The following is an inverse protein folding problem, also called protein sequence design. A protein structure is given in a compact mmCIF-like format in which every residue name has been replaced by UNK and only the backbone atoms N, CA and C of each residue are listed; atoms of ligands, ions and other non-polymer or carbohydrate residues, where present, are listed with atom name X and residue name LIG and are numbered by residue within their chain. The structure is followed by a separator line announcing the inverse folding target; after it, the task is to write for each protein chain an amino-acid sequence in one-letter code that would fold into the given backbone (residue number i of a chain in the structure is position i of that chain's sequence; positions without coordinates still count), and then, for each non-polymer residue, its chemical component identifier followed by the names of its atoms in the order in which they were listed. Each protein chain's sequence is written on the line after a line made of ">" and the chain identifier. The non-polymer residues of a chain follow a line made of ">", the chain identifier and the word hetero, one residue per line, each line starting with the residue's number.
data_IF_017486456228
#
_entry.id   IF_017486456228
#
_cell.length_a   1.000
_cell.length_b   1.000
_cell.length_c   1.000
_cell.angle_alpha   90.00
_cell.angle_beta   90.00
_cell.angle_gamma   90.00
#
_symmetry.space_group_name_H-M   'P 1'
#
loop_
_entity.id
_entity.type
_entity.pdbx_description
1 polymer ?
#
# COMPACT_ATOMS: atom_id res chain seq x y z
N UNK A 1 -36.78 -4.25 -6.74
CA UNK A 1 -36.02 -2.92 -6.98
C UNK A 1 -34.58 -3.31 -6.66
N UNK A 2 -33.48 -2.97 -7.74
CA UNK A 2 -32.47 -3.25 -7.97
C UNK A 2 -31.43 -2.29 -7.86
N UNK A 3 -30.54 -3.25 -6.32
CA UNK A 3 -29.88 -2.37 -6.00
C UNK A 3 -28.71 -1.52 -6.77
N UNK A 4 -28.37 -0.27 -7.02
CA UNK A 4 -27.55 0.24 -7.34
C UNK A 4 -25.64 -0.12 -6.78
N UNK A 5 -25.14 -1.32 -7.63
CA UNK A 5 -24.07 -2.00 -6.98
C UNK A 5 -22.89 -0.71 -7.26
N UNK A 6 -22.61 0.02 -6.32
CA UNK A 6 -21.91 0.97 -6.06
C UNK A 6 -20.59 0.54 -6.53
N UNK A 7 -20.16 0.99 -7.63
CA UNK A 7 -19.18 0.29 -7.94
C UNK A 7 -17.72 1.46 -7.45
N UNK A 8 -17.80 1.49 -5.84
CA UNK A 8 -16.42 2.23 -5.56
C UNK A 8 -16.44 1.72 -4.39
N UNK A 9 -14.99 1.45 -3.78
CA UNK A 9 -14.63 0.61 -2.76
C UNK A 9 -15.06 1.85 -1.69
N UNK A 10 -15.39 0.64 -0.38
CA UNK A 10 -16.17 1.10 0.81
C UNK A 10 -15.50 1.94 1.18
N UNK A 11 -16.24 2.95 1.91
CA UNK A 11 -15.13 4.14 2.73
C UNK A 11 -15.74 4.17 3.80
N UNK A 12 -14.82 4.11 4.91
CA UNK A 12 -15.08 3.43 6.64
C UNK A 12 -14.28 4.39 7.06
N UNK A 13 -15.56 4.67 8.11
CA UNK A 13 -15.30 6.24 9.22
C UNK A 13 -14.58 6.16 10.28
N UNK A 14 -13.16 5.92 10.65
CA UNK A 14 -12.23 6.20 11.59
C UNK A 14 -12.54 7.48 12.41
N UNK A 15 -13.11 8.31 12.24
CA UNK A 15 -12.97 9.35 12.63
C UNK A 15 -13.73 9.50 14.37
N UNK A 16 -14.26 8.71 14.41
CA UNK A 16 -15.15 9.03 15.65
C UNK A 16 -14.70 8.65 16.77
N UNK A 17 -14.62 9.94 17.66
CA UNK A 17 -14.17 9.77 19.18
C UNK A 17 -14.06 8.36 19.94
N UNK A 18 -15.33 7.71 19.84
CA UNK A 18 -15.78 6.81 20.65
C UNK A 18 -15.59 5.08 20.32
N UNK A 19 -14.28 5.46 19.14
CA UNK A 19 -13.63 4.36 18.40
C UNK A 19 -12.54 3.47 19.15
N UNK A 20 -13.18 3.08 20.52
CA UNK A 20 -12.19 2.21 20.92
C UNK A 20 -13.07 0.57 21.52
N UNK A 21 -11.95 -0.06 21.75
CA UNK A 21 -12.33 -1.42 21.81
C UNK A 21 -13.59 -2.29 22.65
N UNK A 22 -14.12 -2.22 22.71
CA UNK A 22 -15.52 -3.00 23.74
C UNK A 22 -16.91 -1.78 23.17
N UNK A 23 -16.93 -0.91 22.21
CA UNK A 23 -18.32 0.22 22.32
C UNK A 23 -18.70 -0.61 20.45
N UNK A 24 -19.96 -0.28 20.57
CA UNK A 24 -20.99 -0.55 19.79
C UNK A 24 -20.52 0.48 18.39
N UNK A 25 -19.52 1.55 18.39
CA UNK A 25 -18.71 1.67 17.15
C UNK A 25 -17.92 0.76 16.79
N UNK A 26 -17.23 0.81 17.71
CA UNK A 26 -15.64 -0.02 17.80
C UNK A 26 -16.27 -1.63 16.98
N UNK A 27 -17.46 -2.23 17.20
CA UNK A 27 -18.14 -3.16 16.99
C UNK A 27 -18.63 -3.24 15.38
N UNK A 28 -19.34 -1.73 15.31
CA UNK A 28 -19.91 -1.35 13.75
C UNK A 28 -17.84 -1.87 12.73
N UNK A 29 -17.07 -0.46 13.30
CA UNK A 29 -16.42 -0.25 12.48
C UNK A 29 -15.17 -1.70 11.86
N UNK A 30 -15.36 -2.44 13.12
CA UNK A 30 -14.42 -3.52 12.66
C UNK A 30 -15.46 -4.45 11.75
N UNK A 31 -16.55 -4.89 11.71
CA UNK A 31 -17.30 -5.60 10.83
C UNK A 31 -17.48 -5.01 9.26
N UNK A 32 -17.26 -3.84 8.98
CA UNK A 32 -16.92 -2.86 8.14
C UNK A 32 -16.17 -3.24 7.30
N UNK A 33 -14.48 -3.53 8.25
CA UNK A 33 -13.33 -3.49 8.08
C UNK A 33 -13.49 -5.08 6.80
N UNK A 34 -13.91 -6.00 8.22
CA UNK A 34 -13.93 -7.31 8.33
C UNK A 34 -14.39 -7.35 6.75
N UNK A 35 -15.44 -6.80 6.11
CA UNK A 35 -16.44 -7.30 5.08
C UNK A 35 -15.81 -6.94 3.87
N UNK A 36 -15.04 -5.06 4.10
CA UNK A 36 -14.55 -4.80 2.63
C UNK A 36 -13.35 -5.39 2.67
N UNK A 37 -12.46 -5.90 3.39
CA UNK A 37 -11.35 -6.41 3.12
C UNK A 37 -11.67 -8.00 2.85
N UNK A 38 -12.71 -8.98 2.95
CA UNK A 38 -13.21 -10.52 2.37
C UNK A 38 -13.58 -10.05 0.88
N UNK A 39 -14.23 -8.93 0.50
CA UNK A 39 -14.83 -8.64 -0.81
C UNK A 39 -13.88 -7.74 -1.86
N UNK A 40 -13.83 -7.15 -1.27
CA UNK A 40 -12.80 -5.63 -2.23
C UNK A 40 -11.23 -5.64 -1.72
N UNK A 41 -10.89 -6.32 -0.95
CA UNK A 41 -9.55 -6.78 -0.46
C UNK A 41 -8.64 -5.02 -0.27
N UNK A 42 -9.58 -4.08 -0.38
CA UNK A 42 -9.36 -2.91 0.45
C UNK A 42 -10.39 -1.82 1.01
N UNK A 43 -10.35 -0.74 1.37
CA UNK A 43 -11.21 0.50 1.82
C UNK A 43 -10.79 1.83 1.40
N UNK A 44 -11.67 2.89 1.17
CA UNK A 44 -11.05 3.91 1.88
C UNK A 44 -11.07 4.32 3.33
N UNK A 45 -10.31 4.74 4.18
CA UNK A 45 -10.42 4.61 5.44
C UNK A 45 -10.15 6.56 5.80
N UNK A 46 -11.60 7.03 6.14
CA UNK A 46 -12.00 8.14 6.35
C UNK A 46 -11.46 8.78 7.79
N UNK A 47 -10.62 9.72 8.11
CA UNK A 47 -10.01 10.30 9.29
C UNK A 47 -10.87 11.99 9.53
N UNK A 48 -10.93 11.97 10.87
CA UNK A 48 -10.69 13.83 11.41
C UNK A 48 -8.97 14.21 11.23
N UNK A 49 -8.34 14.27 9.93
CA UNK A 49 -6.92 14.13 9.72
C UNK A 49 -6.85 15.33 9.74
N UNK A 50 -5.17 16.16 9.61
CA UNK A 50 -4.86 17.20 9.70
C UNK A 50 -4.80 17.88 8.24
N UNK A 51 -5.41 17.64 7.34
CA UNK A 51 -5.08 18.15 5.82
C UNK A 51 -3.78 18.71 5.44
N UNK A 52 -3.67 19.54 6.84
CA UNK A 52 -2.52 19.86 6.46
C UNK A 52 -1.00 19.25 6.41
N UNK A 53 -0.98 17.74 7.11
CA UNK A 53 0.47 17.13 7.15
C UNK A 53 0.26 15.93 5.67
N UNK A 54 -0.90 15.90 4.94
CA UNK A 54 -1.05 15.54 3.71
C UNK A 54 -0.92 16.31 2.33
N UNK A 55 -1.14 16.94 2.64
CA UNK A 55 -0.62 18.30 1.54
C UNK A 55 0.72 18.56 1.71
N UNK A 56 1.50 19.04 2.99
CA UNK A 56 2.69 19.05 2.83
C UNK A 56 3.94 17.61 2.70
N UNK A 57 3.47 16.26 2.76
CA UNK A 57 4.06 15.24 2.17
C UNK A 57 3.37 15.08 0.93
N UNK A 58 2.81 15.57 0.42
CA UNK A 58 2.84 15.37 -1.19
C UNK A 58 3.51 16.33 -1.87
N UNK A 59 3.56 17.65 -1.48
CA UNK A 59 4.69 18.58 -2.15
C UNK A 59 5.95 18.60 -1.72
N UNK A 60 6.09 17.70 -0.56
CA UNK A 60 7.73 17.20 -0.52
C UNK A 60 7.89 16.17 -1.67
N UNK A 61 6.99 15.34 -1.94
CA UNK A 61 7.40 14.33 -3.05
C UNK A 61 7.53 15.50 -4.74
N UNK A 62 6.48 16.30 -5.01
CA UNK A 62 6.94 17.36 -6.10
C UNK A 62 8.04 17.94 -6.17
N UNK A 63 8.57 18.02 -5.19
CA UNK A 63 9.57 18.60 -4.94
C UNK A 63 10.92 17.97 -5.21
N UNK A 64 10.46 16.64 -4.50
CA UNK A 64 12.14 15.78 -4.75
C UNK A 64 11.77 15.18 -6.13
N UNK A 65 10.81 15.03 -6.99
CA UNK A 65 10.76 14.97 -8.10
C UNK A 65 11.05 15.40 -9.29
N UNK A 66 11.12 17.24 -8.69
CA UNK A 66 12.12 18.01 -9.92
C UNK A 66 13.18 18.15 -9.46
N UNK A 67 13.53 17.56 -8.58
CA UNK A 67 15.14 17.58 -8.41
C UNK A 67 15.65 17.18 -9.95
N UNK A 68 17.23 17.79 -10.46
CA UNK A 68 17.78 17.23 -11.16
C UNK A 68 17.90 15.59 -11.21
N UNK A 69 18.09 14.13 -12.18
CA UNK A 69 18.01 12.87 -12.50
C UNK A 69 19.60 12.78 -11.41
N UNK A 70 20.72 13.86 -11.64
CA UNK A 70 22.33 13.62 -10.60
C UNK A 70 22.17 13.63 -9.77
N UNK A 71 20.78 14.37 -8.87
CA UNK A 71 20.88 14.77 -7.31
C UNK A 71 19.89 13.31 -7.29
N UNK A 72 18.86 13.05 -7.56
CA UNK A 72 17.76 11.77 -7.29
C UNK A 72 18.92 10.07 -6.91
N UNK A 73 19.76 10.30 -8.38
CA UNK A 73 20.18 9.06 -8.09
C UNK A 73 21.58 8.95 -7.22
N UNK A 74 21.86 10.46 -6.34
CA UNK A 74 22.86 10.09 -5.64
C UNK A 74 22.37 9.39 -3.90
N UNK A 75 20.76 9.09 -3.95
CA UNK A 75 20.04 7.97 -2.91
C UNK A 75 19.99 6.85 -3.78
N UNK A 76 21.32 6.02 -3.72
CA UNK A 76 20.75 5.10 -4.48
C UNK A 76 21.43 3.53 -3.24
N UNK A 77 20.61 2.72 -3.16
CA UNK A 77 21.15 1.56 -1.92
C UNK A 77 20.70 0.34 -3.58
N UNK A 78 22.02 -0.42 -2.91
CA UNK A 78 21.71 -2.17 -3.61
C UNK A 78 20.96 -2.95 -2.71
N UNK A 79 19.96 -2.46 -1.92
CA UNK A 79 19.09 -3.30 -0.94
C UNK A 79 17.84 -2.76 -1.52
N UNK A 80 17.04 -3.82 -2.46
CA UNK A 80 15.65 -4.11 -2.82
C UNK A 80 14.65 -3.24 -1.89
N UNK A 81 14.53 -2.15 -2.44
CA UNK A 81 12.84 -1.70 -1.97
C UNK A 81 13.49 -0.51 -1.12
N UNK A 82 15.06 -0.01 -1.37
CA UNK A 82 15.58 1.32 -0.72
C UNK A 82 16.23 1.51 -1.68
N UNK A 83 16.26 3.27 -2.36
CA UNK A 83 16.84 4.01 -2.98
C UNK A 83 16.04 4.50 -3.78
N UNK A 84 16.35 5.63 -4.93
CA UNK A 84 16.19 5.70 -6.11
C UNK A 84 16.00 4.91 -7.34
N UNK A 85 14.95 4.48 -7.66
CA UNK A 85 14.41 3.53 -8.97
C UNK A 85 14.01 5.02 -9.92
N UNK A 86 14.84 5.13 -11.11
CA UNK A 86 14.55 5.84 -12.06
C UNK A 86 13.46 4.99 -13.04
N UNK A 87 13.31 5.73 -14.58
CA UNK A 87 13.03 5.28 -14.98
C UNK A 87 13.73 4.09 -16.11
N UNK A 88 13.26 3.37 -16.08
CA UNK A 88 13.77 1.56 -16.88
C UNK A 88 13.20 1.58 -17.65
N UNK A 89 13.88 0.71 -18.49
CA UNK A 89 13.28 0.36 -19.96
C UNK A 89 11.79 -1.00 -19.75
N UNK A 90 11.36 -1.53 -18.76
CA UNK A 90 10.48 -2.02 -18.92
C UNK A 90 9.09 -0.93 -17.87
N UNK A 91 9.61 0.24 -17.34
CA UNK A 91 8.52 0.59 -16.64
C UNK A 91 9.16 2.41 -16.94
N UNK A 92 9.16 2.93 -18.52
CA UNK A 92 9.45 3.73 -18.72
C UNK A 92 8.81 5.17 -18.26
N UNK A 93 7.86 5.07 -17.50
CA UNK A 93 6.96 6.17 -16.90
C UNK A 93 6.81 6.07 -15.50
N UNK A 94 7.84 5.16 -14.94
CA UNK A 94 7.87 5.29 -13.29
C UNK A 94 9.16 6.18 -12.59
N UNK A 95 8.86 7.06 -12.09
CA UNK A 95 10.24 7.45 -11.21
C UNK A 95 9.72 7.57 -9.83
N UNK A 96 10.43 6.41 -8.93
CA UNK A 96 10.31 6.20 -7.80
C UNK A 96 11.40 6.39 -6.69
N UNK A 97 11.26 6.39 -5.65
CA UNK A 97 12.28 6.35 -4.71
C UNK A 97 11.12 5.54 -3.45
N UNK A 98 11.84 4.87 -3.01
CA UNK A 98 11.30 4.13 -1.54
C UNK A 98 12.63 3.96 -0.70
N UNK A 99 11.79 4.65 0.93
CA UNK A 99 12.48 4.38 1.96
C UNK A 99 12.28 2.91 3.08
N UNK A 100 13.00 3.22 3.52
CA UNK A 100 13.01 1.71 4.55
C UNK A 100 12.74 2.39 5.70
N UNK A 101 11.18 1.88 6.35
CA UNK A 101 11.07 2.48 7.55
C UNK A 101 11.48 2.32 8.84
N UNK A 102 12.31 0.65 8.71
CA UNK A 102 12.21 0.07 9.86
C UNK A 102 13.37 0.56 10.65
N UNK A 103 14.37 1.41 9.76
CA UNK A 103 15.36 1.87 10.38
C UNK A 103 15.44 3.79 10.23
N UNK A 104 14.19 4.16 10.62
CA UNK A 104 13.71 5.41 10.49
C UNK A 104 14.53 5.98 11.69
N UNK A 105 15.59 6.64 11.94
CA UNK A 105 16.54 8.05 12.61
C UNK A 105 16.27 9.02 12.24
N UNK A 106 16.34 10.08 13.44
CA UNK A 106 16.26 11.28 13.22
C UNK A 106 17.64 11.74 12.50
N UNK A 107 18.58 11.26 12.37
CA UNK A 107 19.73 11.23 11.79
C UNK A 107 19.73 10.88 10.76
N UNK A 108 19.47 9.65 9.84
CA UNK A 108 18.82 9.33 8.61
C UNK A 108 17.90 9.81 7.95
N UNK A 109 16.95 10.50 8.36
CA UNK A 109 15.73 11.46 8.06
C UNK A 109 16.76 13.27 7.49
N UNK A 110 18.04 13.50 8.16
CA UNK A 110 18.54 14.58 8.09
C UNK A 110 19.49 14.43 7.36
N UNK A 111 20.24 13.64 7.20
CA UNK A 111 21.44 13.36 6.13
C UNK A 111 20.25 13.03 4.48
N UNK A 112 19.46 12.36 4.44
CA UNK A 112 18.36 12.03 3.33
C UNK A 112 17.94 13.67 2.85
N UNK A 113 17.73 14.18 3.80
CA UNK A 113 16.93 15.71 3.75
C UNK A 113 18.07 17.03 3.13
N UNK A 114 19.35 16.32 4.13
CA UNK A 114 20.09 17.63 3.22
C UNK A 114 20.97 16.88 2.38
N UNK A 115 20.96 15.94 1.81
CA UNK A 115 21.28 15.19 0.48
C UNK A 115 20.13 15.43 -0.67
N UNK A 116 19.20 15.76 -0.67
CA UNK A 116 18.18 16.52 -1.45
C UNK A 116 18.30 17.93 -1.61
N UNK A 117 18.11 18.43 0.01
CA UNK A 117 17.54 20.03 -0.85
C UNK A 117 19.25 20.53 0.71
N UNK A 118 20.27 21.15 -0.09
CA UNK A 118 21.44 21.17 0.49
C UNK A 118 21.34 22.69 1.06
N UNK A 119 20.04 23.37 0.33
CA UNK A 119 20.19 24.94 0.79
C UNK A 119 18.53 25.08 1.45
N UNK A 120 17.99 23.98 1.94
CA UNK A 120 17.25 23.97 2.34
C UNK A 120 15.19 23.97 1.82
N UNK A 121 14.39 23.94 2.48
CA UNK A 121 13.46 23.55 1.42
C UNK A 121 11.89 24.12 2.52
N UNK A 122 11.28 25.17 1.90
CA UNK A 122 9.98 25.91 3.07
C UNK A 122 8.67 26.38 2.13
N UNK A 123 8.17 25.85 0.89
CA UNK A 123 6.93 25.54 0.70
C UNK A 123 6.56 24.33 0.48
N UNK A 124 5.30 24.41 0.38
CA UNK A 124 3.59 22.99 0.27
C UNK A 124 2.77 23.49 -0.52
N UNK A 125 2.36 22.69 -1.67
CA UNK A 125 0.84 22.38 -2.63
C UNK A 125 1.17 21.16 -2.97
N UNK A 126 -0.64 21.03 -3.43
CA UNK A 126 -1.39 19.70 -3.99
C UNK A 126 -1.27 19.23 -5.46
N UNK A 127 -1.46 18.29 -6.09
CA UNK A 127 -1.68 17.53 -6.91
C UNK A 127 -2.61 16.52 -7.00
N UNK A 128 -3.92 16.35 -7.42
CA UNK A 128 -5.07 15.23 -7.08
C UNK A 128 -5.70 14.96 -8.46
N UNK A 129 -4.51 14.01 -9.27
CA UNK A 129 -4.89 13.23 -10.02
C UNK A 129 -5.28 11.96 -9.98
N UNK A 130 -5.87 11.49 -11.20
CA UNK A 130 -6.49 10.60 -10.75
C UNK A 130 -5.76 9.22 -11.41
N UNK A 131 -5.95 7.96 -11.32
CA UNK A 131 -5.29 6.94 -11.95
C UNK A 131 -5.24 5.45 -11.29
N UNK A 132 -5.31 5.23 -10.26
CA UNK A 132 -5.60 4.10 -9.13
C UNK A 132 -6.91 3.20 -9.52
N UNK A 133 -6.82 2.05 -10.16
CA UNK A 133 -7.72 1.26 -10.23
C UNK A 133 -7.73 -0.13 -9.70
N UNK A 134 -8.19 -0.76 -8.61
CA UNK A 134 -8.52 -1.96 -7.92
C UNK A 134 -9.29 -3.38 -8.19
N UNK A 135 -9.22 -4.06 -8.38
CA UNK A 135 -10.06 -5.21 -9.15
C UNK A 135 -10.63 -6.03 -8.06
N UNK A 136 -12.11 -6.06 -7.68
CA UNK A 136 -12.55 -6.42 -6.73
C UNK A 136 -12.80 -7.94 -6.71
N UNK A 137 -13.29 -9.35 -6.00
CA UNK A 137 -13.34 -10.43 -6.05
C UNK A 137 -14.29 -11.48 -7.38
N UNK A 138 -14.45 -10.42 -7.66
CA UNK A 138 -15.75 -10.59 -8.72
C UNK A 138 -15.02 -10.62 -10.56
N UNK A 139 -13.96 -9.75 -9.87
CA UNK A 139 -13.42 -9.43 -11.25
C UNK A 139 -13.49 -7.76 -12.08
N UNK A 140 -14.03 -7.17 -11.15
CA UNK A 140 -14.52 -5.70 -11.48
C UNK A 140 -13.58 -4.78 -11.12
N UNK A 141 -13.35 -4.20 -11.58
CA UNK A 141 -12.67 -3.07 -12.19
C UNK A 141 -13.04 -1.67 -11.07
N UNK A 142 -12.76 -1.67 -10.33
CA UNK A 142 -13.11 0.07 -9.87
C UNK A 142 -12.25 1.02 -9.85
N UNK A 143 -12.40 2.33 -10.27
CA UNK A 143 -11.38 3.53 -10.28
C UNK A 143 -11.52 4.31 -9.22
N UNK A 144 -10.17 4.23 -8.27
CA UNK A 144 -10.77 5.11 -7.12
C UNK A 144 -10.23 6.62 -7.04
N UNK A 145 -11.48 7.57 -6.66
CA UNK A 145 -11.42 8.49 -6.26
C UNK A 145 -10.15 9.16 -5.86
N UNK A 146 -9.35 10.52 -5.56
CA UNK A 146 -8.05 10.86 -4.98
C UNK A 146 -9.42 11.99 -3.62
N UNK A 147 -8.82 11.64 -2.44
CA UNK A 147 -9.08 12.65 -1.66
C UNK A 147 -8.03 12.88 -0.90
N UNK A 148 -8.55 13.85 -0.18
CA UNK A 148 -7.49 15.17 0.83
C UNK A 148 -7.72 14.52 2.55
N UNK A 149 -8.90 13.82 2.38
CA UNK A 149 -9.39 13.57 4.02
C UNK A 149 -9.43 11.66 4.35
N UNK A 150 -8.66 11.18 3.00
CA UNK A 150 -8.99 9.33 3.43
C UNK A 150 -7.37 9.14 2.75
N UNK A 151 -7.39 7.59 2.82
CA UNK A 151 -6.41 7.15 2.45
C UNK A 151 -6.68 5.45 1.82
N UNK A 152 -6.09 4.93 1.33
CA UNK A 152 -6.60 3.32 0.48
C UNK A 152 -5.96 2.67 1.69
N UNK A 153 -6.40 1.70 1.99
CA UNK A 153 -5.87 1.00 2.50
C UNK A 153 -6.18 -0.43 2.03
N UNK A 154 -4.90 -1.20 1.70
CA UNK A 154 -4.89 -2.60 1.12
C UNK A 154 -4.22 -3.98 1.49
N UNK A 155 -4.72 -4.85 1.23
CA UNK A 155 -4.26 -6.35 1.96
C UNK A 155 -3.14 -6.65 1.00
N UNK A 156 -1.78 -7.15 1.48
CA UNK A 156 -0.82 -7.90 0.83
C UNK A 156 -1.07 -9.08 1.12
N UNK A 157 -0.42 -9.53 -0.08
CA UNK A 157 -0.25 -11.62 -0.18
C UNK A 157 -0.17 -12.21 1.10
N UNK A 158 0.67 -11.48 1.70
CA UNK A 158 1.38 -11.98 3.16
C UNK A 158 0.07 -12.01 4.52
N UNK A 159 -0.83 -10.86 4.71
CA UNK A 159 -1.67 -10.99 5.20
C UNK A 159 -3.11 -11.90 4.50
N UNK A 160 -3.03 -12.05 3.16
CA UNK A 160 -3.80 -13.02 2.74
C UNK A 160 -3.48 -14.30 3.22
N UNK A 161 -2.22 -15.20 3.39
CA UNK A 161 -1.72 -16.13 3.38
C UNK A 161 -1.87 -16.43 5.08
N UNK A 162 -1.61 -15.36 5.94
CA UNK A 162 -2.04 -15.16 7.30
C UNK A 162 -3.37 -15.71 7.80
N UNK A 163 -4.67 -15.54 6.50
CA UNK A 163 -5.58 -15.21 6.71
C UNK A 163 -5.84 -16.96 6.62
N UNK A 164 -5.03 -17.12 6.06
CA UNK A 164 -5.70 -18.53 5.17
C UNK A 164 -6.73 -18.16 4.18
N UNK A 165 -6.73 -17.58 3.02
CA UNK A 165 -7.33 -16.33 2.07
C UNK A 165 -8.69 -16.18 2.37
N UNK A 166 -9.03 -16.20 3.46
CA UNK A 166 -10.25 -15.42 4.04
C UNK A 166 -10.21 -13.98 3.84
N UNK A 167 -9.13 -13.31 3.38
CA UNK A 167 -9.10 -12.10 3.28
C UNK A 167 -8.20 -11.82 1.93
N UNK A 168 -8.76 -11.04 0.76
CA UNK A 168 -8.74 -11.02 -0.30
C UNK A 168 -7.44 -10.24 -0.41
N UNK A 169 -6.54 -10.27 -1.75
CA UNK A 169 -5.53 -9.96 -1.93
C UNK A 169 -5.94 -9.07 -3.41
N UNK A 170 -6.21 -8.10 -3.69
CA UNK A 170 -6.87 -7.48 -4.73
C UNK A 170 -5.61 -7.21 -5.56
N UNK A 171 -6.10 -7.65 -7.10
CA UNK A 171 -5.14 -6.93 -7.96
C UNK A 171 -5.63 -5.21 -8.26
N UNK A 172 -4.20 -4.69 -8.38
CA UNK A 172 -4.18 -3.25 -8.78
C UNK A 172 -3.42 -2.60 -9.42
N UNK A 173 -3.40 -1.57 -10.44
CA UNK A 173 -3.06 -1.13 -11.03
C UNK A 173 -2.98 0.54 -11.34
N UNK A 174 -1.93 1.21 -12.01
CA UNK A 174 -1.87 2.36 -12.11
C UNK A 174 -2.24 2.89 -13.34
N UNK A 175 -3.41 3.60 -13.92
CA UNK A 175 -3.50 3.93 -15.53
C UNK A 175 -3.44 5.96 -15.49
N UNK A 176 -2.29 5.85 -16.74
CA UNK A 176 -1.77 7.02 -17.17
C UNK A 176 -3.27 8.09 -17.75
N UNK A 177 -3.62 8.66 -17.02
CA UNK A 177 -5.00 8.87 -17.58
C UNK A 177 -4.86 10.58 -17.66
N UNK A 178 -4.65 11.27 -18.73
CA UNK A 178 -5.00 12.91 -19.21
C UNK A 178 -3.33 12.98 -19.23
N UNK A 179 -2.67 14.25 -19.06
CA UNK A 179 -1.40 15.13 -19.27
C UNK A 179 -0.72 15.17 -17.95
N UNK A 180 -1.49 15.56 -16.86
CA UNK A 180 -1.19 15.86 -15.57
C UNK A 180 -0.28 14.98 -14.89
N UNK A 181 0.70 15.19 -13.89
CA UNK A 181 1.90 14.45 -13.62
C UNK A 181 1.51 13.81 -12.20
N UNK A 182 0.94 12.60 -11.98
CA UNK A 182 0.46 11.82 -10.83
C UNK A 182 1.74 11.68 -9.48
N UNK A 183 1.41 12.19 -8.43
CA UNK A 183 1.66 11.90 -7.57
C UNK A 183 1.42 10.89 -6.30
N UNK A 184 1.81 10.26 -5.84
CA UNK A 184 1.45 8.87 -4.97
C UNK A 184 2.74 8.58 -3.87
N UNK A 185 2.21 8.82 -2.40
CA UNK A 185 3.08 7.59 -1.86
C UNK A 185 2.05 6.73 -0.66
N UNK A 186 2.70 4.98 -0.97
CA UNK A 186 2.56 4.33 -0.34
C UNK A 186 3.28 4.05 0.70
N UNK A 187 2.27 3.29 2.12
CA UNK A 187 3.15 2.72 3.17
C UNK A 187 3.00 1.58 3.64
N UNK A 188 4.11 0.55 3.59
CA UNK A 188 3.87 -1.08 3.52
C UNK A 188 4.28 -1.32 4.77
N UNK A 189 2.94 -2.36 5.18
CA UNK A 189 3.39 -3.15 6.70
C UNK A 189 4.29 -4.08 6.40
N UNK A 190 5.25 -4.49 7.49
CA UNK A 190 5.73 -5.57 6.94
C UNK A 190 5.61 -6.62 8.94
N UNK A 191 5.58 -7.62 8.88
CA UNK A 191 5.40 -8.40 10.30
C UNK A 191 6.89 -9.08 10.25
N UNK A 192 6.99 -9.04 11.99
CA UNK A 192 8.73 -9.30 12.10
C UNK A 192 8.35 -10.91 12.67
N UNK A 193 9.34 -11.25 11.95
CA UNK A 193 9.57 -12.73 12.46
C UNK A 193 8.15 -14.06 11.57
N UNK A 194 8.70 -15.06 11.80
CA UNK A 194 7.53 -15.90 11.29
C UNK A 194 6.21 -15.50 11.13
N UNK A 195 5.51 -15.83 10.03
CA UNK A 195 4.40 -15.71 9.90
C UNK A 195 3.97 -17.33 9.51
N UNK A 196 2.94 -17.17 10.62
CA UNK A 196 1.92 -18.51 10.70
C UNK A 196 0.25 -18.12 10.25
N UNK A 197 -0.20 -19.02 10.10
CA UNK A 197 -2.10 -19.13 9.93
C UNK A 197 -2.73 -19.07 11.35
N UNK A 198 -3.61 -18.28 11.83
CA UNK A 198 -3.51 -18.51 13.72
C UNK A 198 -4.45 -19.99 13.05
N UNK A 199 -4.35 -20.81 14.49
CA UNK A 199 -5.06 -22.18 14.19
C UNK A 199 -6.82 -22.33 14.34
N UNK A 200 -7.20 -21.02 14.85
CA UNK A 200 -8.51 -20.99 14.65
C UNK A 200 -8.96 -20.55 12.73
N UNK A 201 -8.13 -20.10 12.39
CA UNK A 201 -8.30 -19.95 10.52
C UNK A 201 -8.36 -21.35 10.06
N UNK A 202 -7.83 -22.62 10.82
CA UNK A 202 -7.99 -24.12 9.76
C UNK A 202 -9.24 -24.73 10.76
N UNK A 203 -9.92 -25.56 9.96
CA UNK A 203 -10.93 -26.07 10.25
C UNK A 203 -11.21 -27.24 8.80
N UNK A 204 -12.28 -27.73 8.96
CA UNK A 204 -12.73 -29.42 7.93
C UNK A 204 -12.72 -28.82 6.73
N UNK A 205 -13.63 -27.42 6.76
CA UNK A 205 -14.10 -26.52 5.77
C UNK A 205 -12.93 -25.68 5.20
N UNK A 206 -12.18 -25.20 6.05
CA UNK A 206 -10.93 -24.73 5.78
C UNK A 206 -9.56 -25.19 5.90
N UNK A 207 -9.22 -26.15 5.09
CA UNK A 207 -7.80 -27.06 5.65
C UNK A 207 -6.56 -25.72 5.53
N UNK A 208 -5.48 -26.39 6.08
CA UNK A 208 -4.08 -25.46 5.93
C UNK A 208 -4.00 -25.50 4.48
N UNK A 209 -3.74 -23.81 4.28
CA UNK A 209 -3.32 -23.60 2.33
C UNK A 209 -2.06 -23.20 2.43
N UNK A 210 -1.19 -22.76 3.67
CA UNK A 210 0.23 -22.08 3.53
C UNK A 210 0.98 -22.73 5.08
N UNK A 211 2.50 -23.25 4.70
CA UNK A 211 3.42 -23.41 5.21
C UNK A 211 4.19 -22.08 6.28
N UNK A 212 4.28 -22.50 7.67
CA UNK A 212 4.85 -21.09 8.10
C UNK A 212 6.10 -20.74 7.18
N UNK A 213 6.38 -19.21 6.99
CA UNK A 213 7.59 -18.70 6.37
C UNK A 213 7.90 -17.24 6.91
N UNK A 214 9.29 -17.10 6.64
CA UNK A 214 9.69 -15.51 6.92
C UNK A 214 9.13 -14.36 5.81
N UNK A 215 8.16 -13.13 6.46
CA UNK A 215 8.54 -12.20 5.85
C UNK A 215 9.48 -11.81 4.62
N UNK A 216 10.77 -11.54 5.16
CA UNK A 216 11.72 -11.04 4.30
C UNK A 216 12.54 -12.11 3.34
N UNK A 217 11.82 -13.62 3.54
CA UNK A 217 12.61 -14.26 2.72
C UNK A 217 11.81 -14.09 1.36
N UNK A 218 10.16 -13.95 1.74
CA UNK A 218 9.11 -14.08 0.78
C UNK A 218 9.23 -12.99 0.07
N UNK A 219 9.31 -11.98 0.54
CA UNK A 219 9.71 -10.65 -0.12
C UNK A 219 10.66 -10.68 -1.26
N UNK A 220 12.08 -11.37 -0.85
CA UNK A 220 13.15 -12.12 -1.45
C UNK A 220 12.64 -12.66 -2.80
N UNK A 221 12.13 -13.43 -2.64
CA UNK A 221 11.10 -14.85 -3.69
C UNK A 221 10.79 -14.07 -4.49
N UNK A 222 9.57 -13.28 -3.98
CA UNK A 222 8.68 -12.13 -4.99
C UNK A 222 9.16 -11.39 -6.27
N UNK A 223 10.76 -11.25 -5.97
CA UNK A 223 11.76 -10.26 -6.93
C UNK A 223 11.94 -11.28 -8.16
N UNK A 224 12.44 -12.37 -8.08
CA UNK A 224 12.79 -13.58 -8.72
C UNK A 224 11.70 -13.59 -9.99
N UNK A 225 12.71 -14.09 -10.99
CA UNK A 225 11.95 -14.55 -12.27
C UNK A 225 11.38 -15.66 -12.32
N UNK A 226 11.65 -16.30 -11.03
CA UNK A 226 10.76 -17.86 -10.29
C UNK A 226 9.59 -17.38 -10.09
N UNK A 227 9.34 -16.28 -9.20
CA UNK A 227 8.04 -16.04 -8.84
C UNK A 227 6.90 -15.41 -10.10
N UNK A 228 7.73 -15.05 -10.99
CA UNK A 228 6.80 -14.47 -12.01
C UNK A 228 6.11 -15.33 -12.62
N UNK A 229 6.71 -16.54 -12.84
CA UNK A 229 5.71 -17.56 -13.12
C UNK A 229 4.64 -18.34 -12.24
N UNK A 230 4.33 -18.17 -11.32
CA UNK A 230 3.39 -18.46 -10.50
C UNK A 230 2.14 -16.93 -10.50
N UNK A 231 0.64 -17.39 -10.53
CA UNK A 231 -0.29 -16.69 -10.66
C UNK A 231 -0.16 -16.12 -9.33
N UNK A 232 -0.29 -16.83 -8.30
CA UNK A 232 -0.02 -16.47 -7.16
C UNK A 232 1.73 -16.43 -6.11
N UNK A 233 2.23 -15.47 -5.96
CA UNK A 233 3.80 -15.68 -5.50
C UNK A 233 4.26 -16.29 -4.10
N UNK A 234 3.00 -16.01 -3.30
CA UNK A 234 2.46 -16.43 -1.97
C UNK A 234 2.68 -17.88 -1.80
N UNK A 235 1.52 -18.19 -2.62
CA UNK A 235 1.57 -19.56 -3.06
C UNK A 235 2.24 -20.56 -3.29
N UNK A 236 3.13 -20.20 -4.62
CA UNK A 236 4.51 -20.48 -5.21
C UNK A 236 5.90 -20.81 -4.29
N UNK A 237 5.35 -19.63 -2.98
CA UNK A 237 6.71 -19.74 -2.00
C UNK A 237 6.29 -20.42 -0.88
N UNK A 238 5.02 -20.63 -0.22
CA UNK A 238 5.04 -21.23 0.50
C UNK A 238 3.45 -22.26 1.00
N UNK A 239 3.20 -22.32 -0.29
CA UNK A 239 1.55 -23.28 -0.23
C UNK A 239 1.64 -24.46 0.05
N UNK A 240 0.95 -25.36 0.50
CA UNK A 240 0.33 -26.81 1.32
C UNK A 240 0.57 -27.42 0.00
#
# INVERSE_FOLDING_TARGET
>A
MGSVSSNKVPAINFASEDLRPGTTTWCSVRTEVRQALEVYGCFEAVFNGKPRLHQEMLSALEQYFDLPHETKIKYFSDTAFDGYTGINPVMPLLDSVAIHTYELSFERLERFTNLMWPEGNSSFCQNGVKGLEIQAKDGEWISVEPSASSFVVMIGEVFMAWSNDRLHCPLHHVMMIGDDVRYSTALFSHSKGMVQTPEEMVDEEHPLLYKPFDHCAYHAFALTKEAQKFDSQIKGFCGV
#
